data_IF_430383448959
#
_entry.id   IF_430383448959
#
_cell.length_a   1.000
_cell.length_b   1.000
_cell.length_c   1.000
_cell.angle_alpha   90.00
_cell.angle_beta   90.00
_cell.angle_gamma   90.00
#
_symmetry.space_group_name_H-M   'P 1'
#
loop_
_entity.id
_entity.type
_entity.pdbx_description
1 polymer ?
#
# COMPACT_ATOMS: atom_id res chain seq x y z
N UNK A 1 2.88 -4.61 -11.46
CA UNK A 1 3.18 -2.79 -11.58
C UNK A 1 3.63 -2.62 -12.86
N UNK A 2 4.27 -3.09 -13.54
CA UNK A 2 4.91 -3.16 -14.92
C UNK A 2 3.74 -3.21 -16.13
N UNK A 3 3.20 -4.06 -15.83
CA UNK A 3 1.84 -3.73 -16.65
C UNK A 3 0.58 -2.78 -16.25
N UNK A 4 0.53 -2.30 -15.55
CA UNK A 4 -0.02 -1.15 -14.65
C UNK A 4 0.50 -0.18 -15.27
N UNK A 5 1.33 -0.13 -15.46
CA UNK A 5 2.64 0.89 -15.67
C UNK A 5 2.45 1.23 -17.43
N UNK A 6 2.26 -0.24 -18.04
CA UNK A 6 2.28 -0.19 -19.51
C UNK A 6 0.89 0.18 -19.77
N UNK A 7 -0.33 0.08 -19.47
CA UNK A 7 -1.82 0.49 -19.54
C UNK A 7 -1.85 1.54 -19.46
N UNK A 8 -0.88 2.46 -18.76
CA UNK A 8 -1.47 4.01 -17.89
C UNK A 8 -2.33 3.67 -17.17
N UNK A 9 -2.17 2.73 -15.95
CA UNK A 9 -2.91 2.66 -15.20
C UNK A 9 -2.49 3.16 -13.36
N UNK A 10 -2.90 4.20 -12.55
CA UNK A 10 -2.55 4.86 -11.91
C UNK A 10 -2.05 4.49 -10.82
N UNK A 11 -2.87 3.13 -10.41
CA UNK A 11 -2.62 2.45 -9.00
C UNK A 11 -2.53 0.94 -9.33
N UNK A 12 -2.27 -0.02 -8.23
CA UNK A 12 -2.11 -1.29 -7.83
C UNK A 12 -2.37 -1.60 -6.64
N UNK A 13 -3.33 -2.37 -6.76
CA UNK A 13 -3.59 -3.15 -5.22
C UNK A 13 -2.73 -4.54 -4.98
N UNK A 14 -2.30 -4.32 -3.87
CA UNK A 14 -1.57 -5.40 -2.82
C UNK A 14 -2.46 -6.01 -1.85
N UNK A 15 -3.18 -6.85 -2.00
CA UNK A 15 -4.53 -7.18 -1.66
C UNK A 15 -3.82 -8.30 -0.67
N UNK A 16 -4.43 -9.09 0.11
CA UNK A 16 -3.79 -9.71 1.46
C UNK A 16 -2.27 -10.38 1.16
N UNK A 17 -2.03 -10.43 2.95
CA UNK A 17 -0.46 -11.22 2.29
C UNK A 17 0.36 -10.39 2.42
N UNK A 18 0.46 -8.83 2.20
CA UNK A 18 1.65 -8.15 2.23
C UNK A 18 2.72 -8.16 3.54
N UNK A 19 3.56 -8.27 3.72
CA UNK A 19 5.01 -7.80 4.91
C UNK A 19 5.22 -6.56 4.89
N UNK A 20 5.42 -6.01 6.00
CA UNK A 20 6.45 -4.80 6.77
C UNK A 20 8.25 -5.08 5.61
N UNK A 21 8.38 -6.25 5.74
CA UNK A 21 9.85 -6.86 5.25
C UNK A 21 9.93 -6.09 3.88
N UNK A 22 8.56 -6.31 2.60
CA UNK A 22 9.17 -5.90 1.21
C UNK A 22 8.12 -4.93 0.59
N UNK A 23 7.34 -4.71 1.94
CA UNK A 23 6.38 -3.81 0.91
C UNK A 23 6.99 -2.48 0.70
N UNK A 24 8.11 -1.82 1.54
CA UNK A 24 8.65 -0.48 1.20
C UNK A 24 9.34 -0.60 -0.14
N UNK A 25 10.09 -1.32 -0.35
CA UNK A 25 11.02 -2.13 -1.63
C UNK A 25 9.90 -1.90 -2.76
N UNK A 26 8.66 -2.64 -2.54
CA UNK A 26 7.85 -2.47 -4.21
C UNK A 26 7.11 -1.40 -4.08
N UNK A 27 6.64 -0.69 -2.92
CA UNK A 27 6.59 0.89 -2.97
C UNK A 27 7.28 1.99 -4.05
N UNK A 28 8.90 1.51 -3.23
CA UNK A 28 9.68 2.47 -4.08
C UNK A 28 9.84 1.94 -5.57
N UNK A 29 9.90 1.00 -6.01
CA UNK A 29 9.59 0.46 -7.32
C UNK A 29 8.48 0.88 -8.11
N UNK A 30 7.23 0.79 -7.54
CA UNK A 30 5.98 1.34 -7.61
C UNK A 30 6.37 2.96 -7.99
N UNK A 31 6.94 3.79 -7.74
CA UNK A 31 6.79 5.11 -7.77
C UNK A 31 7.77 5.35 -8.76
N UNK A 32 8.98 4.83 -8.99
CA UNK A 32 9.65 4.87 -9.67
C UNK A 32 9.32 4.67 -11.31
N UNK A 33 8.04 3.83 -11.35
CA UNK A 33 7.22 3.68 -12.79
C UNK A 33 6.32 4.25 -13.09
N UNK A 34 5.85 5.30 -12.12
CA UNK A 34 4.41 6.17 -11.63
C UNK A 34 3.19 5.90 -11.48
N UNK A 35 3.37 4.11 -11.01
CA UNK A 35 2.52 3.87 -10.69
C UNK A 35 2.67 3.59 -8.62
N UNK A 36 1.16 4.18 -8.47
CA UNK A 36 0.76 4.34 -6.85
C UNK A 36 0.50 2.42 -5.91
N UNK A 37 0.66 2.90 -5.22
CA UNK A 37 0.10 1.33 -4.58
C UNK A 37 -1.25 1.72 -3.46
N UNK A 38 -2.23 0.47 -3.64
CA UNK A 38 -3.46 0.66 -2.55
C UNK A 38 -2.89 -0.69 -1.33
N UNK A 39 -2.50 -0.56 -0.41
CA UNK A 39 -2.21 -1.72 0.55
C UNK A 39 -3.70 -2.14 1.22
N UNK A 40 -3.91 -3.63 0.90
CA UNK A 40 -5.40 -3.85 2.22
C UNK A 40 -4.95 -4.13 3.57
N UNK A 41 -6.09 -3.64 4.34
CA UNK A 41 -5.45 -4.31 5.46
C UNK A 41 -7.33 -4.66 6.17
N UNK A 42 -6.96 -5.91 6.70
CA UNK A 42 -8.51 -6.30 7.53
C UNK A 42 -8.75 -5.40 8.30
N UNK A 43 -10.19 -5.39 8.39
CA UNK A 43 -10.94 -3.89 9.00
C UNK A 43 -10.33 -4.48 11.00
N UNK A 44 -9.98 -5.52 11.02
CA UNK A 44 -9.62 -5.79 12.48
C UNK A 44 -8.15 -4.90 12.92
N UNK A 45 -7.38 -4.71 12.22
CA UNK A 45 -6.40 -4.13 12.62
C UNK A 45 -6.11 -2.94 12.33
N UNK A 46 -7.53 -1.62 12.01
CA UNK A 46 -7.84 -0.73 12.04
C UNK A 46 -8.91 -0.34 13.08
N UNK A 47 -9.51 -1.33 13.87
CA UNK A 47 -10.51 -0.35 14.54
C UNK A 47 -10.97 0.28 15.55
N UNK A 48 -9.19 0.48 16.01
CA UNK A 48 -8.98 1.54 17.10
C UNK A 48 -8.58 2.75 16.79
N UNK A 49 -8.73 3.92 17.39
CA UNK A 49 -7.27 5.06 16.94
C UNK A 49 -6.29 4.57 17.11
N UNK A 50 -5.90 4.12 18.57
CA UNK A 50 -4.37 3.87 18.36
C UNK A 50 -3.79 2.56 17.07
N UNK A 51 -4.91 2.02 17.12
CA UNK A 51 -4.14 0.98 16.03
C UNK A 51 -3.97 1.71 14.17
N UNK A 52 -5.01 2.95 14.01
CA UNK A 52 -4.78 3.40 13.35
C UNK A 52 -3.39 4.24 13.10
N UNK A 53 -3.28 4.97 14.00
CA UNK A 53 -2.16 5.68 14.53
C UNK A 53 -0.66 5.13 14.41
N UNK A 54 -0.80 3.51 14.92
CA UNK A 54 0.61 3.08 14.37
C UNK A 54 0.74 2.52 12.85
N UNK A 55 -0.59 2.19 12.02
CA UNK A 55 -0.45 1.48 11.04
C UNK A 55 -0.37 2.63 9.75
N UNK A 56 -1.59 4.01 10.05
CA UNK A 56 -1.37 4.69 8.61
C UNK A 56 -0.42 5.89 8.67
N UNK A 57 0.30 6.51 9.07
CA UNK A 57 1.39 6.95 9.16
C UNK A 57 2.42 6.23 8.39
N UNK A 58 2.55 4.80 9.39
CA UNK A 58 4.18 4.18 8.89
C UNK A 58 3.89 3.85 7.67
N UNK A 59 2.71 2.93 6.91
CA UNK A 59 2.33 2.64 5.23
C UNK A 59 2.21 4.00 4.96
N UNK A 60 2.08 5.07 5.24
CA UNK A 60 2.62 6.37 4.44
C UNK A 60 3.49 6.72 4.53
N UNK A 61 4.19 6.74 5.19
CA UNK A 61 5.82 6.89 5.46
C UNK A 61 6.77 6.08 4.18
N UNK A 62 6.23 4.93 3.62
CA UNK A 62 6.73 4.36 2.98
C UNK A 62 6.53 4.59 1.56
N UNK A 63 5.23 5.37 1.23
CA UNK A 63 4.79 6.25 -0.30
C UNK A 63 3.74 5.92 -0.25
N UNK A 64 2.88 4.26 0.09
CA UNK A 64 1.46 4.04 0.03
C UNK A 64 0.48 4.68 0.12
N UNK A 65 -0.58 5.06 -1.09
CA UNK A 65 -1.11 6.29 -1.37
C UNK A 65 -2.52 6.52 -0.92
N UNK A 66 -2.43 4.76 -0.60
CA UNK A 66 -4.54 4.36 -0.50
C UNK A 66 -4.65 2.99 0.80
N UNK A 67 -5.66 3.12 1.19
CA UNK A 67 -5.70 1.73 1.76
C UNK A 67 -7.57 1.03 1.56
N UNK A 68 -7.17 -0.55 1.04
CA UNK A 68 -8.31 -1.30 0.69
C UNK A 68 -8.64 -1.90 2.05
N UNK A 69 -9.83 -1.32 3.08
CA UNK A 69 -10.42 -1.97 4.22
C UNK A 69 -11.96 -3.31 4.07
N UNK A 70 -10.91 -3.97 4.52
CA UNK A 70 -12.26 -5.47 4.35
C UNK A 70 -12.74 -5.84 5.86
#
# INVERSE_FOLDING_TARGET
IDFAQHHGWDYVLVDEGWQSSWMPDLVEYARARGVKIIAWFNSSALQTAEQRDNWLPLVKSWGVAGVKID
#
